data_IF_443091959321
#
_entry.id   IF_443091959321
#
_cell.length_a   1.000
_cell.length_b   1.000
_cell.length_c   1.000
_cell.angle_alpha   90.00
_cell.angle_beta   90.00
_cell.angle_gamma   90.00
#
_symmetry.space_group_name_H-M   'P 1'
#
loop_
_entity.id
_entity.type
_entity.pdbx_description
1 polymer ?
#
# COMPACT_ATOMS: atom_id res chain seq x y z
N UNK A 1 5.32 27.33 1.02
CA UNK A 1 5.48 26.34 0.63
C UNK A 1 5.71 24.64 1.91
N UNK A 2 4.54 24.07 1.79
CA UNK A 2 4.91 22.46 2.83
C UNK A 2 5.89 22.03 2.37
N UNK A 3 6.73 21.88 3.25
CA UNK A 3 8.21 21.13 3.06
C UNK A 3 7.68 19.74 3.29
N UNK A 4 8.51 19.33 1.83
CA UNK A 4 8.46 17.47 1.65
C UNK A 4 9.09 17.44 3.13
N UNK A 5 8.73 16.07 3.72
CA UNK A 5 9.45 15.68 4.73
C UNK A 5 10.31 14.89 3.38
N UNK A 6 11.39 15.05 3.28
CA UNK A 6 12.35 14.55 2.18
C UNK A 6 12.49 13.05 2.57
N UNK A 7 12.01 12.03 1.75
CA UNK A 7 11.95 10.45 1.50
C UNK A 7 13.54 10.36 1.07
N UNK A 8 13.89 9.02 2.47
CA UNK A 8 15.16 8.93 2.17
C UNK A 8 16.01 7.56 2.03
N UNK A 9 16.49 7.03 1.30
CA UNK A 9 16.92 5.73 1.11
C UNK A 9 17.98 5.86 1.95
N UNK A 10 18.60 4.37 2.13
CA UNK A 10 20.18 3.94 2.79
C UNK A 10 20.28 2.85 1.56
N UNK A 11 21.77 3.12 1.33
CA UNK A 11 22.05 1.76 0.31
C UNK A 11 23.20 0.92 1.00
N UNK A 12 22.84 -0.26 0.43
CA UNK A 12 23.59 -1.53 1.57
C UNK A 12 25.09 -1.13 0.93
N UNK A 13 25.98 -1.69 1.64
CA UNK A 13 27.32 -1.04 1.82
C UNK A 13 28.02 0.17 1.45
N UNK A 14 27.10 1.04 1.85
CA UNK A 14 28.23 2.45 2.10
C UNK A 14 28.56 2.01 3.82
N UNK A 15 29.64 2.79 3.83
CA UNK A 15 30.79 2.59 5.00
C UNK A 15 30.42 3.93 6.06
N UNK A 16 29.71 3.87 7.03
CA UNK A 16 29.13 4.37 8.15
C UNK A 16 28.97 5.89 7.60
N UNK A 17 28.63 6.59 7.48
CA UNK A 17 28.35 7.60 7.44
C UNK A 17 27.46 7.98 6.54
N UNK A 18 26.13 7.53 6.94
CA UNK A 18 25.12 7.99 5.63
C UNK A 18 24.84 8.81 4.52
N UNK A 19 24.87 7.98 3.00
CA UNK A 19 24.88 8.97 2.28
C UNK A 19 23.28 8.57 1.83
N UNK A 20 22.55 9.27 2.51
CA UNK A 20 20.62 9.69 2.56
C UNK A 20 20.64 9.91 0.85
N UNK A 21 20.49 9.37 0.34
CA UNK A 21 19.82 9.72 -1.09
C UNK A 21 18.77 10.07 -1.44
N UNK A 22 18.22 11.13 -1.94
CA UNK A 22 16.71 11.65 -2.35
C UNK A 22 15.96 10.55 -2.72
N UNK A 23 14.79 9.98 -2.13
CA UNK A 23 13.66 9.35 -2.82
C UNK A 23 12.49 10.00 -3.54
N UNK A 24 12.56 10.35 -4.72
CA UNK A 24 11.52 11.02 -5.19
C UNK A 24 9.94 10.14 -5.24
N UNK A 25 9.04 10.08 -4.82
CA UNK A 25 7.78 9.80 -4.53
C UNK A 25 7.03 10.74 -5.18
N UNK A 26 6.77 10.37 -6.64
CA UNK A 26 5.92 10.73 -7.92
C UNK A 26 4.33 10.79 -7.33
N UNK A 27 3.84 12.06 -7.77
CA UNK A 27 2.11 12.17 -7.24
C UNK A 27 1.56 11.89 -5.59
N UNK A 28 2.67 11.78 -4.99
CA UNK A 28 2.11 11.34 -3.70
C UNK A 28 1.29 12.47 -2.64
N UNK A 29 1.41 13.84 -2.99
CA UNK A 29 0.53 14.74 -2.79
C UNK A 29 -0.82 15.15 -3.50
N UNK A 30 -0.61 15.08 -4.35
CA UNK A 30 -1.77 14.76 -5.72
C UNK A 30 -2.47 13.72 -5.43
N UNK A 31 -2.67 12.10 -5.59
CA UNK A 31 -2.71 11.23 -5.21
C UNK A 31 -3.16 10.32 -4.50
N UNK A 32 -2.50 10.79 -3.28
CA UNK A 32 -2.04 9.59 -2.45
C UNK A 32 -1.96 8.39 -2.92
N UNK A 33 -2.02 7.36 -2.24
CA UNK A 33 -2.12 6.26 -2.32
C UNK A 33 -3.75 5.23 -3.57
N UNK A 34 -3.65 5.36 -4.90
CA UNK A 34 -4.39 4.83 -5.54
C UNK A 34 -4.54 3.21 -5.64
N UNK A 35 -5.98 2.75 -5.66
CA UNK A 35 -6.44 1.41 -5.59
C UNK A 35 -7.27 1.42 -7.36
N UNK A 36 -6.08 0.76 -7.83
CA UNK A 36 -6.43 0.67 -9.91
C UNK A 36 -7.41 -0.70 -9.66
N UNK A 37 -7.57 -1.39 -8.41
CA UNK A 37 -8.31 -2.64 -8.47
C UNK A 37 -9.73 -2.85 -8.25
N UNK A 38 -10.86 -3.08 -8.61
CA UNK A 38 -11.82 -3.15 -8.34
C UNK A 38 -12.67 -3.89 -7.61
N UNK A 39 -13.47 -3.90 -6.41
CA UNK A 39 -13.80 -4.33 -5.24
C UNK A 39 -15.36 -3.97 -5.16
N UNK A 40 -16.10 -4.73 -4.76
CA UNK A 40 -17.34 -4.82 -4.46
C UNK A 40 -17.63 -4.90 -2.74
N UNK A 41 -18.69 -4.26 -2.71
CA UNK A 41 -19.02 -3.81 -1.03
C UNK A 41 -20.28 -4.30 -1.02
N UNK A 42 -20.59 -5.39 -0.19
CA UNK A 42 -22.23 -5.62 -0.20
C UNK A 42 -22.71 -4.90 1.30
N UNK A 43 -23.68 -4.48 1.23
CA UNK A 43 -25.01 -4.29 2.50
C UNK A 43 -24.69 -5.23 3.62
N UNK A 44 -24.39 -5.15 4.76
CA UNK A 44 -24.28 -5.97 6.14
C UNK A 44 -23.39 -6.56 6.15
N UNK A 45 -22.27 -6.56 5.30
CA UNK A 45 -21.35 -7.44 5.12
C UNK A 45 -20.11 -6.36 5.72
N UNK A 46 -18.41 -6.80 6.37
CA UNK A 46 -17.76 -6.47 5.88
C UNK A 46 -16.32 -6.85 5.35
N UNK A 47 -16.33 -5.79 4.31
CA UNK A 47 -15.13 -6.21 3.14
C UNK A 47 -14.05 -5.70 4.02
N UNK A 48 -12.70 -6.65 3.57
CA UNK A 48 -11.65 -6.74 4.46
C UNK A 48 -10.68 -6.53 2.90
N UNK A 49 -9.85 -5.14 2.91
CA UNK A 49 -8.84 -5.14 1.87
C UNK A 49 -7.58 -5.47 2.32
N UNK A 50 -6.47 -6.04 2.04
CA UNK A 50 -5.52 -6.15 2.55
C UNK A 50 -3.86 -5.85 1.27
N UNK A 51 -3.40 -4.77 1.53
CA UNK A 51 -3.07 -4.22 0.95
C UNK A 51 -1.51 -4.60 1.10
N UNK A 52 -0.62 -5.33 0.18
CA UNK A 52 0.60 -5.61 0.10
C UNK A 52 1.60 -4.71 -0.91
N UNK A 53 2.71 -4.29 0.02
CA UNK A 53 3.65 -3.26 -0.52
C UNK A 53 5.07 -3.95 -0.44
N UNK A 54 5.50 -3.99 -1.16
CA UNK A 54 6.91 -4.43 -0.97
C UNK A 54 8.03 -3.01 -1.63
N UNK A 55 8.25 -2.46 -0.48
CA UNK A 55 9.35 -1.19 -0.68
C UNK A 55 10.76 -1.51 -1.21
N UNK A 56 11.08 -3.05 -1.12
CA UNK A 56 12.65 -3.17 -1.79
C UNK A 56 12.11 -3.26 -3.29
N UNK A 57 11.43 -3.84 -3.86
CA UNK A 57 10.97 -4.10 -5.25
C UNK A 57 10.29 -2.52 -5.88
N UNK A 58 9.60 -1.46 -4.48
CA UNK A 58 9.17 -0.64 -5.78
C UNK A 58 10.00 0.74 -5.57
N UNK A 59 11.30 0.51 -5.16
CA UNK A 59 12.23 1.66 -5.46
C UNK A 59 13.16 1.27 -6.58
N UNK A 60 13.09 2.32 -7.64
CA UNK A 60 13.52 2.10 -8.90
C UNK A 60 14.65 3.29 -9.24
N UNK A 61 15.46 2.81 -9.75
CA UNK A 61 16.85 4.16 -9.96
C UNK A 61 16.25 4.29 -11.66
N UNK A 62 16.31 5.39 -11.76
CA UNK A 62 16.04 6.29 -13.16
C UNK A 62 17.45 5.94 -13.14
N UNK A 63 17.41 6.20 -15.25
CA UNK A 63 18.46 6.86 -15.87
C UNK A 63 19.36 7.68 -15.87
N UNK A 64 18.80 8.68 -15.30
CA UNK A 64 19.75 9.81 -14.78
C UNK A 64 20.03 9.74 -13.20
N UNK A 65 20.09 8.54 -13.26
CA UNK A 65 21.15 8.43 -11.61
C UNK A 65 19.79 8.55 -10.27
N UNK A 66 18.77 9.01 -10.74
CA UNK A 66 17.69 9.59 -9.14
C UNK A 66 17.07 8.41 -8.86
N UNK A 67 16.56 8.13 -7.66
CA UNK A 67 15.95 6.74 -7.01
C UNK A 67 14.18 7.33 -6.68
N UNK A 68 13.17 6.96 -7.39
CA UNK A 68 11.51 7.23 -7.44
C UNK A 68 10.97 5.86 -6.64
N UNK A 69 10.16 6.09 -6.05
CA UNK A 69 9.25 5.05 -5.64
C UNK A 69 7.75 4.81 -6.52
N UNK A 70 7.94 3.69 -7.07
CA UNK A 70 6.94 3.23 -7.55
C UNK A 70 5.99 2.10 -7.26
N UNK A 71 4.94 2.26 -6.35
CA UNK A 71 4.37 0.96 -5.60
C UNK A 71 3.33 0.42 -6.20
N UNK A 72 4.33 -0.42 -6.17
CA UNK A 72 3.46 -2.02 -7.44
C UNK A 72 2.00 -2.65 -5.87
N UNK A 73 1.00 -1.54 -6.08
CA UNK A 73 -0.23 -2.21 -4.96
C UNK A 73 -0.59 -3.74 -5.24
N UNK A 74 0.03 -4.64 -4.70
CA UNK A 74 -1.38 -5.74 -4.66
C UNK A 74 -2.33 -5.95 -3.76
N UNK A 75 -3.68 -6.28 -4.23
CA UNK A 75 -5.10 -5.69 -3.20
C UNK A 75 -5.48 -7.59 -3.47
N UNK A 76 -5.88 -7.97 -2.11
CA UNK A 76 -6.53 -9.28 -2.34
C UNK A 76 -7.48 -8.66 -0.92
N UNK A 77 -8.37 -9.11 -1.08
CA UNK A 77 -10.20 -8.92 -1.00
C UNK A 77 -10.67 -10.53 -0.03
N UNK A 78 -11.18 -10.17 1.25
CA UNK A 78 -12.30 -11.42 1.51
C UNK A 78 -13.24 -10.46 2.27
N UNK A 79 -14.43 -11.43 1.91
CA UNK A 79 -15.70 -11.26 2.55
C UNK A 79 -16.03 -11.93 3.73
N UNK A 80 -16.20 -11.55 4.94
CA UNK A 80 -16.43 -12.15 6.08
C UNK A 80 -18.25 -12.26 6.54
N UNK A 81 -18.94 -13.24 6.21
CA UNK A 81 -20.21 -13.09 6.35
C UNK A 81 -20.73 -13.63 7.57
N UNK A 82 -21.26 -12.34 8.74
CA UNK A 82 -21.97 -13.22 10.02
C UNK A 82 -22.93 -13.13 9.79
N UNK A 83 -23.08 -14.57 9.59
CA UNK A 83 -24.48 -15.11 9.47
C UNK A 83 -24.85 -15.31 10.89
N UNK A 84 -25.26 -14.28 12.15
CA UNK A 84 -25.83 -14.89 13.72
C UNK A 84 -27.58 -15.28 12.98
N UNK A 85 -28.03 -15.79 12.21
CA UNK A 85 -29.10 -16.54 12.19
C UNK A 85 -29.28 -17.69 11.81
N UNK A 86 -28.72 -18.73 12.62
CA UNK A 86 -28.97 -19.43 13.34
C UNK A 86 -30.34 -19.65 14.33
N UNK A 87 -31.72 -19.36 13.78
CA UNK A 87 -33.10 -19.60 14.72
C UNK A 87 -33.14 -21.30 14.08
N UNK A 88 -32.18 -22.14 15.28
CA UNK A 88 -33.52 -23.33 15.27
C UNK A 88 -34.46 -23.29 16.11
N UNK A 89 -35.23 -23.16 14.73
CA UNK A 89 -36.56 -23.65 15.32
C UNK A 89 -36.82 -25.38 15.57
N UNK A 90 -36.76 -25.74 16.93
CA UNK A 90 -37.12 -26.53 17.17
C UNK A 90 -38.31 -26.61 17.72
N UNK A 91 -39.57 -27.13 17.50
CA UNK A 91 -40.98 -28.20 17.99
C UNK A 91 -41.75 -27.23 17.79
N UNK A 92 -42.97 -28.26 16.73
CA UNK A 92 -44.30 -28.05 16.70
C UNK A 92 -45.06 -29.10 15.86
#
# INVERSE_FOLDING_TARGET
MGGVEDALIVLEGSEETEPKVPLVIPSFYETGIKLIHPFEIIEGETTELTIDFDAEKSVVKTDDGEYELKPVIKVTSSTTINDSTLVNVDGG
#
